data_IF_761937719028
#
_entry.id   IF_761937719028
#
_cell.length_a   1.000
_cell.length_b   1.000
_cell.length_c   1.000
_cell.angle_alpha   90.00
_cell.angle_beta   90.00
_cell.angle_gamma   90.00
#
_symmetry.space_group_name_H-M   'P 1'
#
loop_
_entity.id
_entity.type
_entity.pdbx_description
1 polymer ?
#
# COMPACT_ATOMS: atom_id res chain seq x y z
N UNK A 1 -15.36 3.81 6.15
CA UNK A 1 -14.88 3.55 5.01
C UNK A 1 -15.88 2.41 4.24
N UNK A 2 -16.23 2.27 3.06
CA UNK A 2 -17.33 1.28 2.34
C UNK A 2 -16.57 0.43 1.58
N UNK A 3 -15.56 -0.99 2.20
CA UNK A 3 -15.76 -1.46 1.65
C UNK A 3 -15.93 -2.85 2.44
N UNK A 4 -15.40 -4.51 1.63
CA UNK A 4 -15.87 -5.41 2.09
C UNK A 4 -15.12 -6.24 3.49
N UNK A 5 -15.45 -6.20 4.60
CA UNK A 5 -14.62 -6.28 5.79
C UNK A 5 -13.91 -7.53 5.71
N UNK A 6 -13.70 -8.42 4.81
CA UNK A 6 -13.55 -9.32 4.17
C UNK A 6 -11.79 -9.17 3.60
N UNK A 7 -11.40 -7.85 2.80
CA UNK A 7 -10.38 -6.99 2.54
C UNK A 7 -9.85 -6.76 3.45
N UNK A 8 -10.62 -5.56 4.49
CA UNK A 8 -9.72 -5.34 5.41
C UNK A 8 -9.02 -6.23 6.26
N UNK A 9 -10.09 -7.96 6.98
CA UNK A 9 -9.13 -8.32 7.45
C UNK A 9 -7.83 -8.80 7.02
N UNK A 10 -8.01 -9.08 5.48
CA UNK A 10 -6.53 -9.65 4.80
C UNK A 10 -5.94 -8.79 4.74
N UNK A 11 -5.86 -7.13 4.16
CA UNK A 11 -5.18 -5.98 4.38
C UNK A 11 -3.99 -5.76 6.31
N UNK A 12 -5.07 -6.10 7.35
CA UNK A 12 -4.42 -6.34 8.46
C UNK A 12 -3.81 -7.36 8.69
N UNK A 13 -3.78 -8.52 8.18
CA UNK A 13 -3.16 -9.12 8.63
C UNK A 13 -1.65 -9.46 7.84
N UNK A 14 -1.81 -8.88 6.95
CA UNK A 14 -0.31 -8.89 5.99
C UNK A 14 0.63 -7.93 6.66
N UNK A 15 -0.44 -6.72 7.32
CA UNK A 15 0.45 -5.87 7.85
C UNK A 15 0.61 -6.24 10.03
N UNK A 16 0.00 -7.21 9.73
CA UNK A 16 0.67 -7.49 11.12
C UNK A 16 1.58 -8.13 11.17
N UNK A 17 1.60 -9.39 10.13
CA UNK A 17 2.61 -10.80 10.04
C UNK A 17 3.87 -9.74 9.91
N UNK A 18 4.41 -8.46 9.30
CA UNK A 18 4.95 -7.50 9.31
C UNK A 18 5.12 -6.91 10.38
N UNK A 19 4.80 -7.12 11.59
CA UNK A 19 5.03 -6.61 12.83
C UNK A 19 4.22 -4.81 12.63
N UNK A 20 3.68 -4.34 11.87
CA UNK A 20 3.21 -3.20 11.94
C UNK A 20 2.01 -2.60 12.51
N UNK A 21 0.74 -3.65 12.58
CA UNK A 21 0.52 -3.51 13.43
C UNK A 21 0.08 -4.65 14.06
N UNK A 22 -1.03 -4.62 15.31
CA UNK A 22 -1.37 -5.57 16.33
C UNK A 22 -2.86 -5.47 16.50
N UNK A 23 -3.75 -6.52 16.99
CA UNK A 23 -4.75 -6.98 17.52
C UNK A 23 -4.76 -7.16 19.02
N UNK A 24 -6.02 -6.08 19.42
CA UNK A 24 -6.12 -6.11 20.10
C UNK A 24 -7.78 -6.80 20.88
N UNK A 25 -7.93 -7.72 21.92
CA UNK A 25 -8.81 -8.36 22.06
C UNK A 25 -9.47 -7.71 23.21
N UNK A 26 -10.94 -8.29 23.11
CA UNK A 26 -12.17 -7.40 24.25
C UNK A 26 -13.17 -6.72 23.45
N UNK A 27 -14.33 -6.68 24.38
CA UNK A 27 -15.25 -5.34 23.93
C UNK A 27 -14.84 -4.29 23.53
N UNK A 28 -15.09 -3.62 22.29
CA UNK A 28 -14.22 -2.83 22.09
C UNK A 28 -12.53 -2.71 21.17
N UNK A 29 -12.31 -4.66 21.13
CA UNK A 29 -11.02 -4.58 20.30
C UNK A 29 -10.36 -3.85 19.28
N UNK A 30 -9.12 -3.78 18.53
CA UNK A 30 -9.61 -2.90 17.01
C UNK A 30 -7.84 -3.62 16.88
N UNK A 31 -7.14 -2.96 15.91
CA UNK A 31 -6.27 -2.95 15.54
C UNK A 31 -5.47 -1.61 16.21
N UNK A 32 -4.25 -1.69 16.29
CA UNK A 32 -3.38 -0.83 17.39
C UNK A 32 -2.57 -1.01 15.94
N UNK A 33 -1.01 0.51 16.03
CA UNK A 33 0.34 0.76 15.76
C UNK A 33 0.77 -0.46 16.59
N UNK A 34 2.14 -1.11 16.39
CA UNK A 34 3.12 -1.74 16.94
C UNK A 34 4.05 -1.41 16.92
N UNK A 35 4.69 -0.44 15.27
CA UNK A 35 5.66 0.53 15.32
C UNK A 35 5.27 2.10 15.83
N UNK A 36 6.27 2.76 15.58
CA UNK A 36 6.39 4.00 15.30
C UNK A 36 6.21 4.84 13.76
N UNK A 37 5.15 5.17 13.37
CA UNK A 37 5.06 5.68 12.09
C UNK A 37 6.14 6.12 10.87
N UNK A 38 7.06 7.06 11.88
CA UNK A 38 8.18 7.52 11.43
C UNK A 38 9.41 6.80 10.84
N UNK A 39 8.95 4.93 11.56
CA UNK A 39 9.69 4.13 11.19
C UNK A 39 8.90 2.98 10.20
N UNK A 40 8.13 3.12 9.66
CA UNK A 40 7.41 2.68 8.95
C UNK A 40 7.30 3.55 7.31
N UNK A 41 8.01 2.76 6.36
CA UNK A 41 7.81 3.71 4.49
C UNK A 41 6.76 3.04 4.12
N UNK A 42 6.35 3.39 3.09
CA UNK A 42 5.37 3.32 1.65
C UNK A 42 5.41 2.02 1.05
N UNK A 43 6.89 1.68 1.28
CA UNK A 43 7.60 0.72 0.50
C UNK A 43 7.10 -0.49 1.68
N UNK A 44 7.90 -0.51 2.30
CA UNK A 44 7.21 -1.38 3.53
C UNK A 44 5.50 -1.98 3.85
N UNK A 45 4.93 -1.56 3.70
CA UNK A 45 3.55 -1.06 3.41
C UNK A 45 2.88 -1.46 1.98
N UNK A 46 3.77 -1.54 1.13
CA UNK A 46 3.23 -2.05 -0.51
C UNK A 46 4.08 -3.55 -0.41
N UNK A 47 5.24 -3.60 0.50
CA UNK A 47 5.35 -4.98 0.84
C UNK A 47 4.83 -5.77 1.70
N UNK A 48 4.54 -5.63 2.77
CA UNK A 48 3.36 -6.06 3.52
C UNK A 48 2.03 -6.82 2.89
N UNK A 49 1.45 -6.01 1.92
CA UNK A 49 0.25 -6.15 1.08
C UNK A 49 0.57 -7.28 0.10
N UNK A 50 1.96 -7.96 -0.43
CA UNK A 50 1.75 -8.58 -1.09
C UNK A 50 2.70 -8.08 -2.22
N UNK A 51 3.32 -7.03 -2.36
CA UNK A 51 4.06 -6.59 -3.53
C UNK A 51 3.06 -6.45 -4.81
N UNK A 52 1.87 -5.82 -4.79
CA UNK A 52 1.68 -5.75 -6.11
C UNK A 52 1.68 -5.63 -7.28
N UNK A 53 2.15 -6.03 -8.62
CA UNK A 53 2.33 -5.25 -9.58
C UNK A 53 2.14 -3.99 -10.01
N UNK A 54 2.93 -2.89 -9.94
CA UNK A 54 2.74 -1.47 -9.85
C UNK A 54 2.34 -1.06 -11.10
N UNK A 55 2.42 -1.94 -12.52
CA UNK A 55 2.39 -1.65 -13.83
C UNK A 55 1.37 -2.44 -14.49
N UNK A 56 0.01 -2.15 -14.56
CA UNK A 56 -1.05 -3.32 -15.53
C UNK A 56 -0.41 -3.15 -17.30
N UNK A 57 0.75 -3.10 -17.45
CA UNK A 57 1.44 -3.24 -18.29
C UNK A 57 1.96 -4.57 -18.75
N UNK A 58 1.60 -5.75 -18.22
CA UNK A 58 2.43 -7.06 -18.08
C UNK A 58 2.06 -7.42 -19.35
N UNK A 59 2.73 -8.83 -20.55
CA UNK A 59 2.70 -9.51 -21.21
C UNK A 59 1.67 -10.29 -21.12
N UNK A 60 0.36 -10.38 -22.19
CA UNK A 60 -0.43 -11.01 -22.21
C UNK A 60 -0.84 -12.06 -21.98
N UNK A 61 0.30 -12.57 -22.95
CA UNK A 61 0.85 -13.83 -22.74
C UNK A 61 2.42 -14.77 -22.73
N UNK A 62 2.20 -15.70 -21.65
CA UNK A 62 3.33 -16.12 -22.00
C UNK A 62 4.46 -17.15 -22.24
N UNK A 63 3.75 -17.42 -23.61
CA UNK A 63 4.86 -17.73 -24.31
C UNK A 63 4.19 -17.24 -25.81
N UNK A 64 4.49 -15.64 -26.55
CA UNK A 64 4.00 -15.93 -27.57
C UNK A 64 4.74 -16.46 -29.02
N UNK A 65 3.62 -16.65 -29.89
CA UNK A 65 4.21 -17.50 -31.16
C UNK A 65 4.07 -16.57 -31.58
N UNK A 66 4.13 -15.01 -31.79
CA UNK A 66 4.27 -14.32 -32.57
C UNK A 66 5.78 -13.19 -32.03
N UNK A 67 6.68 -13.47 -33.40
CA UNK A 67 8.03 -13.11 -33.02
C UNK A 67 8.39 -11.44 -33.01
N UNK A 68 7.14 -10.87 -33.28
CA UNK A 68 7.24 -9.17 -33.26
C UNK A 68 6.52 -9.11 -31.48
N UNK A 69 6.11 -10.00 -30.98
CA UNK A 69 5.17 -9.86 -29.77
C UNK A 69 6.58 -9.80 -28.84
N UNK A 70 7.26 -11.22 -28.82
CA UNK A 70 8.50 -11.14 -27.97
C UNK A 70 9.28 -9.97 -28.11
N UNK A 71 9.66 -9.72 -29.70
CA UNK A 71 10.67 -8.32 -29.66
C UNK A 71 10.28 -7.53 -29.19
N UNK A 72 9.12 -6.91 -29.23
CA UNK A 72 8.27 -5.57 -28.35
C UNK A 72 8.46 -5.77 -26.20
N UNK A 73 8.19 -7.20 -25.99
CA UNK A 73 7.90 -7.23 -24.78
C UNK A 73 9.04 -7.75 -24.31
N UNK A 74 10.68 -7.88 -25.21
CA UNK A 74 11.74 -7.67 -24.79
C UNK A 74 12.46 -6.41 -24.81
N UNK A 75 11.97 -5.47 -25.20
CA UNK A 75 12.20 -4.43 -25.56
C UNK A 75 12.30 -3.82 -24.50
N UNK A 76 10.42 -3.79 -24.24
CA UNK A 76 10.18 -3.12 -22.79
C UNK A 76 10.38 -3.36 -21.36
N UNK A 77 10.84 -5.13 -21.20
CA UNK A 77 11.13 -5.18 -19.82
C UNK A 77 12.13 -4.89 -19.17
N UNK A 78 13.28 -4.65 -19.96
CA UNK A 78 14.63 -3.40 -19.45
C UNK A 78 13.60 -2.37 -18.63
N UNK A 79 12.43 -1.49 -19.47
CA UNK A 79 12.52 -0.31 -19.07
C UNK A 79 11.54 -0.36 -17.92
N UNK A 80 10.52 -1.33 -17.70
CA UNK A 80 9.75 -1.49 -16.76
C UNK A 80 10.50 -2.07 -15.28
N UNK A 81 11.45 -2.64 -15.20
CA UNK A 81 12.28 -2.99 -14.07
C UNK A 81 12.72 -1.72 -13.64
N UNK A 82 13.59 -0.76 -14.82
CA UNK A 82 14.13 0.08 -13.90
C UNK A 82 12.69 1.15 -13.71
N UNK A 83 11.97 1.41 -14.13
CA UNK A 83 11.04 2.38 -13.71
C UNK A 83 10.15 1.41 -12.12
N UNK A 84 10.61 0.18 -12.36
CA UNK A 84 9.68 -0.68 -11.02
C UNK A 84 10.49 -0.27 -9.46
N UNK A 85 12.03 -0.45 -10.29
CA UNK A 85 12.88 -0.31 -9.14
C UNK A 85 13.17 1.34 -8.44
N UNK A 86 13.26 2.28 -9.26
CA UNK A 86 13.00 3.75 -9.22
C UNK A 86 11.38 4.37 -8.14
N UNK A 87 10.10 3.27 -8.15
CA UNK A 87 9.31 3.72 -7.74
C UNK A 87 9.52 3.08 -6.49
N UNK A 88 10.00 1.68 -6.67
CA UNK A 88 10.39 1.35 -5.39
C UNK A 88 10.83 2.24 -4.04
N UNK A 89 12.33 2.85 -5.06
CA UNK A 89 13.18 3.68 -4.00
C UNK A 89 12.12 5.05 -3.78
N UNK A 90 11.71 5.48 -4.62
CA UNK A 90 10.44 6.68 -3.78
C UNK A 90 9.88 6.22 -2.96
N UNK A 91 9.07 5.12 -2.81
CA UNK A 91 8.07 4.48 -1.68
C UNK A 91 8.83 4.36 -0.77
N UNK A 92 10.32 3.92 -0.32
CA UNK A 92 11.14 3.72 0.54
C UNK A 92 11.49 5.25 1.54
N UNK A 93 11.44 6.63 0.40
CA UNK A 93 11.93 7.64 0.93
C UNK A 93 10.87 8.32 2.34
N UNK A 94 9.53 8.08 1.48
CA UNK A 94 8.06 8.60 2.12
C UNK A 94 7.52 7.84 3.68
N UNK A 95 7.34 8.26 4.58
CA UNK A 95 7.25 7.13 5.72
C UNK A 95 5.31 8.08 5.81
N UNK A 96 5.02 6.87 6.90
CA UNK A 96 3.68 6.87 7.29
C UNK A 96 3.61 8.48 8.00
N UNK A 97 4.93 8.58 8.79
CA UNK A 97 4.62 10.04 9.87
C UNK A 97 4.30 10.88 8.61
N UNK A 98 5.27 10.78 8.01
CA UNK A 98 5.52 12.25 6.67
C UNK A 98 4.04 12.44 6.19
N UNK A 99 3.28 10.87 5.33
CA UNK A 99 1.42 11.05 5.16
C UNK A 99 0.48 11.64 6.21
N UNK A 100 0.47 10.81 7.35
CA UNK A 100 0.33 11.65 8.35
C UNK A 100 0.21 13.07 8.78
N UNK A 101 1.54 13.81 8.75
CA UNK A 101 1.45 15.24 8.92
C UNK A 101 0.72 16.00 7.25
N UNK A 102 1.04 15.53 6.60
CA UNK A 102 0.44 16.05 4.92
C UNK A 102 -0.66 15.85 5.09
N UNK A 103 -1.42 15.06 6.17
CA UNK A 103 -3.16 14.48 5.84
C UNK A 103 -3.36 15.94 6.52
N UNK A 104 -2.84 15.72 7.78
CA UNK A 104 -3.27 16.80 8.96
C UNK A 104 -3.34 18.23 8.50
N UNK A 105 -2.53 18.70 7.72
CA UNK A 105 -2.22 20.14 7.20
C UNK A 105 -3.44 20.29 6.51
N UNK A 106 -3.41 19.29 5.53
CA UNK A 106 -4.47 19.46 4.02
C UNK A 106 -6.16 19.50 4.93
N UNK A 107 -6.49 18.54 6.24
CA UNK A 107 -6.93 18.34 6.88
C UNK A 107 -8.27 19.64 7.47
N UNK A 108 -7.00 20.25 7.57
CA UNK A 108 -6.89 21.91 8.69
C UNK A 108 -7.18 23.07 7.75
N UNK A 109 -6.79 22.67 6.47
CA UNK A 109 -6.85 23.94 5.43
C UNK A 109 -8.05 23.52 4.05
N UNK A 110 -8.73 22.40 4.91
CA UNK A 110 -9.91 22.51 3.91
C UNK A 110 -11.18 22.76 4.97
N UNK A 111 -11.13 23.34 6.24
CA UNK A 111 -11.91 22.92 7.26
C UNK A 111 -12.77 22.09 7.83
N UNK A 112 -12.43 20.81 7.28
CA UNK A 112 -12.80 19.33 7.58
C UNK A 112 -12.47 19.10 9.03
N UNK A 113 -13.47 18.31 10.15
CA UNK A 113 -13.39 18.02 11.29
C UNK A 113 -13.56 16.51 11.13
N UNK A 114 -12.32 15.75 11.60
CA UNK A 114 -13.08 13.82 11.78
C UNK A 114 -13.54 14.03 13.03
N UNK A 115 -14.49 13.57 12.94
CA UNK A 115 -15.10 12.77 14.03
C UNK A 115 -14.55 11.28 14.63
N UNK A 116 -14.20 10.89 15.31
CA UNK A 116 -13.08 9.37 15.24
C UNK A 116 -14.72 8.44 16.22
N UNK A 117 -15.74 9.42 16.70
CA UNK A 117 -16.90 8.67 17.09
C UNK A 117 -17.76 8.55 15.85
N UNK A 118 -17.74 8.96 14.82
CA UNK A 118 -18.44 8.64 13.91
C UNK A 118 -17.71 7.85 12.64
N UNK A 119 -16.65 7.89 12.77
CA UNK A 119 -15.72 7.26 11.87
C UNK A 119 -16.08 5.18 12.18
N UNK A 120 -16.31 5.23 13.10
CA UNK A 120 -16.62 3.54 14.06
C UNK A 120 -17.92 2.85 13.61
N UNK A 121 -19.05 3.58 13.16
CA UNK A 121 -20.14 3.53 12.91
C UNK A 121 -20.84 2.87 12.11
N UNK A 122 -20.52 2.54 11.35
CA UNK A 122 -20.66 1.92 9.09
C UNK A 122 -20.44 0.19 9.28
#
# INVERSE_FOLDING_TARGET
MQTNPVVVRRTMAGLRDMGFVRSEKGHGGGWTMARDLASITLRDVYTALGAPEPFALGHRTESPGCLVEQAVNAALDGAFRDAEALLLERFGEVTLAALSADFHARMVASGKTIDLESAHAA
#
